data_IF_701825330801
#
_entry.id   IF_701825330801
#
_cell.length_a   1.000
_cell.length_b   1.000
_cell.length_c   1.000
_cell.angle_alpha   90.00
_cell.angle_beta   90.00
_cell.angle_gamma   90.00
#
_symmetry.space_group_name_H-M   'P 1'
#
loop_
_entity.id
_entity.type
_entity.pdbx_description
1 polymer ?
#
# COMPACT_ATOMS: atom_id res chain seq x y z
N UNK A 1 8.03 12.20 -28.47
CA UNK A 1 8.20 11.36 -27.08
C UNK A 1 9.48 10.36 -28.09
N UNK A 2 10.32 10.06 -27.58
CA UNK A 2 11.81 9.98 -28.29
C UNK A 2 11.42 7.99 -27.96
N UNK A 3 12.47 7.34 -28.44
CA UNK A 3 12.64 5.92 -28.33
C UNK A 3 13.40 5.65 -26.40
N UNK A 4 14.41 6.93 -26.63
CA UNK A 4 14.67 7.25 -25.16
C UNK A 4 13.98 6.70 -24.14
N UNK A 5 12.84 7.29 -24.03
CA UNK A 5 11.64 8.16 -22.99
C UNK A 5 10.57 7.01 -23.01
N UNK A 6 10.60 5.94 -24.11
CA UNK A 6 9.82 4.56 -23.76
C UNK A 6 10.75 3.66 -23.21
N UNK A 7 11.83 3.98 -23.67
CA UNK A 7 12.57 2.61 -23.01
C UNK A 7 12.85 2.79 -21.34
N UNK A 8 13.16 4.00 -20.93
CA UNK A 8 12.73 4.89 -20.02
C UNK A 8 11.62 4.27 -19.48
N UNK A 9 10.42 5.06 -19.57
CA UNK A 9 9.02 4.32 -19.33
C UNK A 9 9.04 2.96 -18.57
N UNK A 10 9.00 1.95 -19.70
CA UNK A 10 9.70 0.47 -19.44
C UNK A 10 10.33 0.15 -18.26
N UNK A 11 11.85 0.64 -18.46
CA UNK A 11 12.50 0.50 -16.90
C UNK A 11 12.10 1.34 -15.66
N UNK A 12 11.51 2.42 -15.73
CA UNK A 12 10.55 2.45 -14.24
C UNK A 12 9.44 2.14 -13.94
N UNK A 13 8.84 1.48 -15.36
CA UNK A 13 7.11 0.90 -14.75
C UNK A 13 7.79 -0.66 -14.57
N UNK A 14 8.39 -1.16 -15.02
CA UNK A 14 8.82 -2.44 -14.76
C UNK A 14 9.70 -2.87 -13.39
N UNK A 15 10.42 -1.58 -12.99
CA UNK A 15 11.14 -1.87 -11.73
C UNK A 15 9.96 -1.39 -10.86
N UNK A 16 9.34 -0.47 -10.93
CA UNK A 16 8.24 -0.27 -9.93
C UNK A 16 7.37 -1.23 -9.32
N UNK A 17 6.66 -2.22 -10.93
CA UNK A 17 6.21 -3.18 -10.47
C UNK A 17 6.37 -4.23 -9.66
N UNK A 18 7.47 -4.48 -10.03
CA UNK A 18 8.99 -6.00 -9.28
C UNK A 18 8.59 -5.13 -7.67
N UNK A 19 8.93 -3.77 -7.34
CA UNK A 19 8.73 -3.85 -6.24
C UNK A 19 7.63 -3.51 -5.60
N UNK A 20 6.43 -3.11 -6.02
CA UNK A 20 5.20 -3.07 -5.59
C UNK A 20 4.85 -4.61 -5.24
N UNK A 21 4.77 -5.67 -5.52
CA UNK A 21 5.15 -7.04 -5.38
C UNK A 21 5.72 -7.64 -4.49
N UNK A 22 6.72 -7.21 -4.18
CA UNK A 22 7.81 -7.43 -3.29
C UNK A 22 7.33 -6.60 -1.98
N UNK A 23 6.55 -5.74 -2.01
CA UNK A 23 5.84 -4.62 -0.41
C UNK A 23 4.59 -5.63 -0.43
N UNK A 24 3.94 -5.48 -1.44
CA UNK A 24 2.58 -6.85 -1.53
C UNK A 24 2.79 -7.90 -0.68
N UNK A 25 3.99 -8.49 -0.92
CA UNK A 25 4.14 -10.01 -0.52
C UNK A 25 4.63 -9.93 1.05
N UNK A 26 5.52 -9.05 1.15
CA UNK A 26 6.04 -8.66 2.41
C UNK A 26 4.49 -8.07 3.06
N UNK A 27 3.66 -7.65 3.21
CA UNK A 27 2.43 -7.33 3.67
C UNK A 27 1.63 -8.30 3.91
N UNK A 28 1.77 -9.27 3.25
CA UNK A 28 1.09 -10.87 3.14
C UNK A 28 0.95 -11.03 3.94
N UNK A 29 2.73 -11.44 4.91
CA UNK A 29 3.35 -12.21 5.95
C UNK A 29 2.54 -11.49 7.09
N UNK A 30 2.59 -9.73 7.23
CA UNK A 30 1.79 -9.20 8.94
C UNK A 30 0.27 -9.51 8.21
N UNK A 31 -0.43 -9.33 7.29
CA UNK A 31 -1.90 -9.61 7.28
C UNK A 31 -2.17 -11.23 8.14
N UNK A 32 -2.84 -11.24 8.62
CA UNK A 32 -3.56 -12.77 9.51
C UNK A 32 -4.55 -13.47 8.36
N UNK A 33 -4.72 -12.59 6.81
CA UNK A 33 -5.45 -13.61 6.13
C UNK A 33 -5.16 -13.48 4.71
N UNK A 34 -5.11 -14.22 4.28
CA UNK A 34 -4.68 -14.59 2.31
C UNK A 34 -5.34 -13.49 1.38
N UNK A 35 -4.89 -12.28 1.03
CA UNK A 35 -5.67 -10.98 0.49
C UNK A 35 -5.90 -11.86 -1.05
N UNK A 36 -5.24 -12.59 -2.04
CA UNK A 36 -5.54 -13.20 -2.94
C UNK A 36 -6.88 -14.40 -2.74
N UNK A 37 -6.67 -15.18 -2.14
CA UNK A 37 -7.92 -16.24 -1.86
C UNK A 37 -9.02 -15.83 -1.25
N UNK A 38 -8.88 -14.06 -0.19
CA UNK A 38 -10.34 -13.86 0.08
C UNK A 38 -10.96 -13.19 -1.16
N UNK A 39 -10.26 -12.43 -1.91
CA UNK A 39 -10.82 -11.89 -3.13
C UNK A 39 -11.20 -12.90 -3.92
N UNK A 40 -10.18 -14.01 -4.31
CA UNK A 40 -11.27 -14.99 -5.12
C UNK A 40 -12.37 -15.95 -4.69
N UNK A 41 -12.76 -15.88 -3.20
CA UNK A 41 -14.17 -16.15 -3.00
C UNK A 41 -15.20 -14.84 -2.76
N UNK A 42 -14.79 -13.75 -3.26
CA UNK A 42 -15.52 -12.94 -3.43
C UNK A 42 -16.05 -11.81 -2.25
N UNK A 43 -14.85 -11.80 -1.58
CA UNK A 43 -14.59 -10.73 -0.13
C UNK A 43 -14.82 -9.36 -0.40
N UNK A 44 -15.83 -8.60 -0.96
CA UNK A 44 -15.82 -7.14 -0.94
C UNK A 44 -14.85 -6.46 -0.09
N UNK A 45 -14.76 -6.76 0.89
CA UNK A 45 -14.23 -5.85 1.95
C UNK A 45 -12.67 -6.13 2.02
N UNK A 46 -12.33 -7.46 1.60
CA UNK A 46 -10.98 -7.50 1.91
C UNK A 46 -10.61 -6.85 0.09
N UNK A 47 -11.24 -7.07 -0.89
CA UNK A 47 -11.02 -6.35 -2.13
C UNK A 47 -11.29 -4.92 -1.33
N UNK A 48 -12.04 -4.55 -1.21
CA UNK A 48 -11.82 -2.55 -1.06
C UNK A 48 -10.50 -2.41 -0.18
N UNK A 49 -10.72 -3.07 0.98
CA UNK A 49 -8.59 -2.81 1.25
C UNK A 49 -7.68 -3.00 0.52
N UNK A 50 -7.44 -3.97 -0.17
CA UNK A 50 -6.80 -4.00 -1.05
C UNK A 50 -6.53 -2.97 -2.22
N UNK A 51 -7.65 -2.62 -2.48
CA UNK A 51 -7.38 -1.40 -3.85
C UNK A 51 -6.83 -0.53 -3.26
N UNK A 52 -7.23 0.04 -1.76
CA UNK A 52 -6.85 1.40 -1.28
C UNK A 52 -5.26 1.06 -1.36
N UNK A 53 -4.97 -0.29 -0.51
CA UNK A 53 -3.43 -0.29 -0.28
C UNK A 53 -2.90 0.00 -1.42
N UNK A 54 -2.83 -0.71 -2.60
CA UNK A 54 -2.40 -0.63 -3.78
C UNK A 54 -2.68 1.16 -4.35
N UNK A 55 -3.60 1.55 -4.31
CA UNK A 55 -3.78 2.93 -4.61
C UNK A 55 -2.44 3.75 -3.69
N UNK A 56 -2.85 3.23 -2.95
CA UNK A 56 -1.69 4.31 -1.60
C UNK A 56 -0.53 4.03 -2.39
N UNK A 57 0.36 2.51 -2.56
CA UNK A 57 1.60 2.52 -2.95
C UNK A 57 2.24 2.86 -4.39
N UNK A 58 0.99 3.25 -4.96
CA UNK A 58 1.22 3.50 -5.99
C UNK A 58 1.52 5.20 -6.40
N UNK A 59 0.25 5.70 -5.06
CA UNK A 59 0.85 7.08 -4.84
C UNK A 59 2.44 7.68 -4.34
N UNK A 60 2.88 6.69 -3.26
CA UNK A 60 4.22 7.41 -2.79
C UNK A 60 4.43 6.84 -3.88
N UNK A 61 4.83 5.85 -4.85
CA UNK A 61 5.65 5.56 -5.82
C UNK A 61 5.43 6.34 -6.84
N UNK A 62 4.69 6.62 -7.40
CA UNK A 62 4.46 8.36 -7.86
C UNK A 62 5.21 9.59 -7.90
N UNK A 63 5.19 10.12 -6.73
CA UNK A 63 5.65 10.71 -6.13
C UNK A 63 7.31 10.72 -6.03
N UNK A 64 7.80 9.85 -5.62
CA UNK A 64 9.08 9.35 -5.54
C UNK A 64 9.66 9.28 -6.73
N UNK A 65 9.69 8.52 -7.86
CA UNK A 65 9.77 9.04 -9.32
C UNK A 65 9.64 10.57 -9.63
N UNK A 66 8.62 11.27 -9.27
CA UNK A 66 8.69 12.96 -9.61
C UNK A 66 10.00 13.46 -9.08
N UNK A 67 10.46 13.39 -7.84
CA UNK A 67 11.40 13.91 -7.19
C UNK A 67 12.79 13.60 -7.35
N UNK A 68 12.80 12.18 -7.65
CA UNK A 68 14.50 10.77 -7.37
C UNK A 68 15.36 11.78 -9.08
N UNK A 69 16.31 12.08 -8.27
CA UNK A 69 17.57 12.37 -9.53
C UNK A 69 17.76 10.67 -10.00
N UNK A 70 17.31 9.77 -9.60
CA UNK A 70 17.67 8.32 -10.40
C UNK A 70 16.77 7.01 -9.84
N UNK A 71 16.49 6.28 -10.70
CA UNK A 71 15.74 4.84 -10.30
C UNK A 71 16.00 4.60 -8.85
N UNK A 72 17.39 4.69 -8.32
CA UNK A 72 17.51 3.67 -7.18
C UNK A 72 16.92 4.90 -5.94
N UNK A 73 17.38 6.08 -5.88
CA UNK A 73 16.92 6.60 -5.21
C UNK A 73 14.84 6.87 -4.89
N UNK A 74 14.36 7.01 -6.40
CA UNK A 74 12.69 6.75 -6.07
C UNK A 74 12.98 5.34 -5.64
N UNK A 75 13.37 4.12 -5.97
CA UNK A 75 12.72 2.91 -5.31
C UNK A 75 13.02 2.79 -3.34
N UNK A 76 14.56 3.44 -3.53
CA UNK A 76 14.53 3.49 -2.00
C UNK A 76 14.04 3.96 -1.14
N UNK A 77 13.24 5.75 -1.49
CA UNK A 77 12.52 6.60 -0.82
C UNK A 77 10.98 5.89 -0.85
N UNK A 78 10.72 5.10 -1.61
CA UNK A 78 9.32 4.12 -1.89
C UNK A 78 9.36 3.14 -0.84
N UNK A 79 10.45 2.22 -1.19
CA UNK A 79 10.42 1.25 -0.11
C UNK A 79 10.30 1.75 1.33
N UNK A 80 11.21 2.61 1.67
CA UNK A 80 11.34 3.26 3.29
C UNK A 80 9.96 3.64 3.37
N UNK A 81 9.36 4.50 2.83
CA UNK A 81 7.70 5.26 2.97
C UNK A 81 6.73 4.13 3.10
N UNK A 82 6.95 3.10 2.13
CA UNK A 82 6.01 1.61 2.90
C UNK A 82 6.59 1.05 4.19
N UNK A 83 7.53 0.70 4.42
CA UNK A 83 7.78 0.34 5.69
C UNK A 83 7.00 1.37 6.69
N UNK A 84 7.29 3.06 6.78
CA UNK A 84 7.11 3.79 7.73
C UNK A 84 5.23 3.76 7.84
N UNK A 85 4.86 3.89 6.57
CA UNK A 85 3.24 3.36 6.36
C UNK A 85 2.69 1.92 7.12
N UNK A 86 3.17 1.23 6.82
CA UNK A 86 2.81 -0.13 7.49
C UNK A 86 2.88 -0.17 9.46
N UNK A 87 4.31 0.55 9.35
CA UNK A 87 4.70 0.60 10.82
C UNK A 87 3.15 1.55 11.28
N UNK A 88 2.95 2.49 11.24
CA UNK A 88 1.92 3.53 11.18
C UNK A 88 0.80 2.93 11.32
N UNK A 89 -0.36 1.90 10.25
CA UNK A 89 -0.54 1.72 10.02
C UNK A 89 -1.22 0.71 11.25
N UNK A 90 -0.32 -0.94 11.79
CA UNK A 90 0.32 -1.16 12.97
C UNK A 90 -0.42 -0.22 14.80
N UNK A 91 0.61 0.82 14.29
CA UNK A 91 0.44 1.55 15.91
C UNK A 91 -1.25 1.58 15.49
N UNK A 92 -1.88 2.41 14.64
CA UNK A 92 -3.23 3.38 15.00
C UNK A 92 -4.32 1.78 15.29
N UNK A 93 -4.16 0.68 14.33
CA UNK A 93 -4.96 -0.50 14.17
C UNK A 93 -4.98 -0.96 16.21
N UNK A 94 -3.89 -1.14 16.30
CA UNK A 94 -3.42 -1.89 17.86
C UNK A 94 -4.43 -0.56 18.79
N UNK A 95 -4.03 0.65 18.30
CA UNK A 95 -4.95 1.58 19.11
C UNK A 95 -6.40 1.55 19.46
N UNK A 96 -6.99 1.37 17.66
CA UNK A 96 -8.01 1.84 17.74
C UNK A 96 -8.57 -0.39 18.11
N UNK A 97 -8.38 -1.14 18.07
CA UNK A 97 -8.41 -2.12 18.82
C UNK A 97 -8.78 -2.15 20.58
N UNK A 98 -7.79 -1.36 20.69
CA UNK A 98 -7.54 -1.33 22.50
C UNK A 98 -8.65 -0.25 23.32
N UNK A 99 -8.34 0.40 22.32
CA UNK A 99 -9.25 1.86 23.20
C UNK A 99 -11.09 1.60 22.21
N UNK A 100 -11.09 1.45 21.54
CA UNK A 100 -12.40 1.44 20.89
C UNK A 100 -12.82 -0.15 20.51
N UNK A 101 -12.37 -1.39 20.74
CA UNK A 101 -12.84 -2.74 20.28
C UNK A 101 -12.46 -3.14 18.99
N UNK A 102 -12.42 -2.10 18.12
CA UNK A 102 -12.44 -2.31 16.56
C UNK A 102 -11.24 -2.95 16.20
N UNK A 103 -11.36 -4.09 15.86
CA UNK A 103 -10.77 -4.94 15.37
C UNK A 103 -10.78 -5.42 13.95
N UNK A 104 -10.36 -4.19 13.01
CA UNK A 104 -10.34 -3.56 11.61
C UNK A 104 -10.24 -4.87 10.93
N UNK A 105 -8.87 -5.85 10.97
CA UNK A 105 -8.32 -6.88 10.30
C UNK A 105 -9.69 -8.10 10.14
N UNK A 106 -9.99 -8.44 11.46
CA UNK A 106 -11.15 -9.49 11.45
C UNK A 106 -11.98 -8.94 11.32
N UNK A 107 -12.71 -8.03 11.00
CA UNK A 107 -13.95 -7.22 10.64
C UNK A 107 -14.05 -7.42 9.47
N UNK A 108 -12.75 -6.81 8.47
CA UNK A 108 -12.39 -7.17 6.82
C UNK A 108 -12.33 -8.06 6.57
N UNK A 109 -12.10 -9.28 7.27
CA UNK A 109 -12.39 -10.93 6.66
C UNK A 109 -13.45 -11.01 7.13
N UNK A 110 -14.13 -10.96 7.89
CA UNK A 110 -15.42 -11.07 8.20
C UNK A 110 -16.66 -10.82 7.24
N UNK A 111 -15.89 -9.56 6.13
CA UNK A 111 -16.59 -8.98 5.09
C UNK A 111 -17.49 -7.71 5.45
N UNK A 112 -16.79 -7.35 6.75
CA UNK A 112 -17.44 -5.68 6.82
C UNK A 112 -16.64 -4.82 5.71
N UNK A 113 -17.00 -3.90 4.68
CA UNK A 113 -16.83 -3.01 4.03
C UNK A 113 -16.60 -1.53 5.30
N UNK A 114 -17.24 -1.49 5.67
CA UNK A 114 -17.20 -0.27 6.63
C UNK A 114 -15.49 -0.25 7.31
N UNK A 115 -15.12 -1.61 8.07
CA UNK A 115 -13.77 -2.00 8.48
C UNK A 115 -12.92 -1.93 7.66
N UNK A 116 -13.34 -2.25 6.56
CA UNK A 116 -12.04 -1.76 5.05
C UNK A 116 -11.44 -1.19 4.93
N UNK A 117 -12.93 -0.44 4.62
CA UNK A 117 -12.69 1.11 4.44
C UNK A 117 -11.81 2.18 5.07
N UNK A 118 -12.30 1.90 6.88
CA UNK A 118 -11.54 2.60 7.94
C UNK A 118 -9.89 2.21 7.95
N UNK A 119 -9.74 0.89 7.64
CA UNK A 119 -8.37 0.38 6.97
C UNK A 119 -7.48 1.32 6.11
N UNK A 120 -8.45 1.09 4.83
CA UNK A 120 -7.79 1.35 3.84
C UNK A 120 -7.58 2.86 3.86
N UNK A 121 -8.69 3.52 4.05
CA UNK A 121 -8.04 5.29 4.55
C UNK A 121 -6.87 5.25 5.44
N UNK A 122 -6.69 4.46 6.54
CA UNK A 122 -5.27 4.81 6.73
C UNK A 122 -4.24 5.06 5.71
N UNK A 123 -4.16 4.08 5.08
CA UNK A 123 -3.01 3.67 3.77
C UNK A 123 -3.65 5.58 3.14
N UNK A 124 -4.30 5.32 2.43
CA UNK A 124 -4.35 7.14 1.46
C UNK A 124 -4.02 7.65 2.57
N UNK A 125 -4.54 8.65 3.45
CA UNK A 125 -4.09 8.94 4.04
C UNK A 125 -2.80 9.10 4.39
N UNK A 126 -1.75 8.25 5.23
CA UNK A 126 -0.91 8.04 5.26
C UNK A 126 0.43 8.36 4.43
N UNK A 127 -0.25 7.83 3.03
CA UNK A 127 0.27 7.71 1.47
C UNK A 127 0.08 9.22 1.50
N UNK A 128 -0.31 10.12 1.28
CA UNK A 128 -0.61 11.80 0.80
C UNK A 128 0.31 12.15 1.89
N UNK A 129 0.17 11.81 3.11
CA UNK A 129 1.23 12.35 4.10
C UNK A 129 2.68 12.47 3.73
N UNK A 130 3.25 10.94 3.48
CA UNK A 130 4.19 10.51 3.30
C UNK A 130 4.88 11.25 1.63
N UNK A 131 4.12 11.05 0.63
CA UNK A 131 4.01 12.01 -0.37
C UNK A 131 4.44 13.21 -0.18
N UNK A 132 4.31 13.72 0.49
CA UNK A 132 4.43 15.46 0.89
C UNK A 132 5.66 15.96 1.43
N UNK A 133 5.93 14.60 1.76
CA UNK A 133 7.64 14.25 2.72
C UNK A 133 8.95 13.89 1.77
N UNK A 134 8.24 13.23 1.17
CA UNK A 134 9.09 12.79 -0.15
C UNK A 134 9.84 14.08 -0.87
#
# INVERSE_FOLDING_TARGET
>A
MTWTNVLAMLVWTGASAVLLFAIMWVDSIFTKYNDLKEIKNGNTAVTTRFVMKLFAQGYILSQSITKANDLWQALLASAVSFVILLVVEMFIEFVLKKMAGLDLEEGTKEGSVAHAMLAGSLHIVGALILGACL
#
